data_IF_546972617339
#
_entry.id   IF_546972617339
#
_cell.length_a   1.000
_cell.length_b   1.000
_cell.length_c   1.000
_cell.angle_alpha   90.00
_cell.angle_beta   90.00
_cell.angle_gamma   90.00
#
_symmetry.space_group_name_H-M   'P 1'
#
loop_
_entity.id
_entity.type
_entity.pdbx_description
1 polymer ?
#
# COMPACT_ATOMS: atom_id res chain seq x y z
N UNK A 1 -23.57 3.49 -14.81
CA UNK A 1 -22.14 4.02 -15.87
C UNK A 1 -21.03 4.40 -15.26
N UNK A 2 -20.93 5.70 -15.27
CA UNK A 2 -20.08 7.03 -14.59
C UNK A 2 -19.93 6.56 -13.12
N UNK A 3 -20.31 6.28 -12.26
CA UNK A 3 -20.20 5.73 -11.09
C UNK A 3 -19.10 4.67 -10.70
N UNK A 4 -19.42 3.51 -12.16
CA UNK A 4 -18.30 2.16 -11.66
C UNK A 4 -16.87 3.17 -12.58
N UNK A 5 -17.17 4.09 -13.73
CA UNK A 5 -16.30 4.65 -14.02
C UNK A 5 -15.33 5.26 -13.17
N UNK A 6 -15.82 6.22 -12.04
CA UNK A 6 -15.14 7.43 -11.05
C UNK A 6 -14.68 6.30 -9.98
N UNK A 7 -15.15 4.69 -9.87
CA UNK A 7 -14.99 4.29 -8.82
C UNK A 7 -13.31 3.67 -9.59
N UNK A 8 -13.54 2.42 -10.58
CA UNK A 8 -12.50 2.13 -11.16
C UNK A 8 -11.16 3.34 -11.73
N UNK A 9 -11.72 4.56 -11.95
CA UNK A 9 -10.58 5.84 -12.04
C UNK A 9 -10.06 5.82 -10.69
N UNK A 10 -10.68 5.61 -9.84
CA UNK A 10 -9.78 5.93 -8.10
C UNK A 10 -9.19 4.91 -7.63
N UNK A 11 -9.65 3.76 -7.72
CA UNK A 11 -8.38 2.55 -7.56
C UNK A 11 -7.13 2.54 -8.75
N UNK A 12 -7.57 3.08 -9.88
CA UNK A 12 -6.04 3.35 -10.86
C UNK A 12 -5.43 4.82 -10.41
N UNK A 13 -5.79 5.74 -10.12
CA UNK A 13 -4.86 6.82 -9.66
C UNK A 13 -4.34 6.35 -7.90
N UNK A 14 -4.83 5.54 -7.55
CA UNK A 14 -4.87 5.54 -6.37
C UNK A 14 -3.06 4.46 -6.46
N UNK A 15 -3.34 3.49 -7.36
CA UNK A 15 -2.25 2.86 -7.58
C UNK A 15 -1.02 3.62 -8.48
N UNK A 16 -1.02 4.34 -9.04
CA UNK A 16 -0.31 5.93 -9.52
C UNK A 16 0.20 5.86 -8.41
N UNK A 17 -0.45 6.69 -7.77
CA UNK A 17 0.42 8.02 -6.40
C UNK A 17 1.21 6.62 -5.41
N UNK A 18 0.52 5.37 -5.41
CA UNK A 18 1.20 5.05 -4.32
C UNK A 18 2.70 4.29 -5.20
N UNK A 19 2.95 4.14 -6.71
CA UNK A 19 3.81 3.83 -7.01
C UNK A 19 4.66 5.36 -6.75
N UNK A 20 4.12 6.17 -6.85
CA UNK A 20 5.06 8.12 -7.18
C UNK A 20 5.36 8.30 -5.89
N UNK A 21 4.75 8.19 -4.44
CA UNK A 21 5.13 8.10 -3.10
C UNK A 21 5.86 7.14 -2.95
N UNK A 22 6.56 6.08 -3.24
CA UNK A 22 7.23 4.82 -2.98
C UNK A 22 8.26 5.47 -3.69
N UNK A 23 8.42 5.83 -5.02
CA UNK A 23 9.76 5.83 -5.47
C UNK A 23 9.95 7.76 -5.09
N UNK A 24 9.36 8.24 -4.34
CA UNK A 24 9.62 9.91 -3.78
C UNK A 24 10.26 9.85 -2.68
N UNK A 25 9.70 8.78 -1.93
CA UNK A 25 10.36 8.68 -0.88
C UNK A 25 11.29 7.64 -0.37
N UNK A 26 11.75 6.84 -1.17
CA UNK A 26 12.79 6.16 -2.07
C UNK A 26 14.35 6.81 -2.70
N UNK A 27 13.88 7.97 -3.18
CA UNK A 27 14.73 9.23 -3.62
C UNK A 27 14.70 10.02 -2.72
N UNK A 28 14.26 10.75 -2.24
CA UNK A 28 14.22 11.43 -1.19
C UNK A 28 14.75 11.48 0.05
N UNK A 29 14.63 10.46 0.60
CA UNK A 29 14.62 9.64 2.57
C UNK A 29 15.07 8.80 2.24
N UNK A 30 16.09 7.99 1.78
CA UNK A 30 17.04 6.76 1.92
C UNK A 30 17.00 5.96 3.12
N UNK A 31 17.25 6.69 4.44
CA UNK A 31 17.11 6.26 5.76
C UNK A 31 15.85 6.00 6.11
N UNK A 32 14.65 6.44 5.65
CA UNK A 32 13.56 6.19 5.98
C UNK A 32 13.08 5.09 5.41
N UNK A 33 13.41 5.01 3.92
CA UNK A 33 13.38 3.55 3.28
C UNK A 33 13.95 2.60 3.51
N UNK A 34 15.20 2.66 4.32
CA UNK A 34 15.29 1.83 4.56
C UNK A 34 14.86 1.10 5.84
N UNK A 35 14.71 1.64 6.92
CA UNK A 35 13.75 1.76 8.05
C UNK A 35 12.49 0.70 7.62
N UNK A 36 11.93 1.37 6.73
CA UNK A 36 10.62 0.54 6.15
C UNK A 36 10.49 -0.52 5.88
N UNK A 37 11.77 -0.75 4.95
CA UNK A 37 12.14 -1.99 4.58
C UNK A 37 12.87 -2.83 5.36
N UNK A 38 13.33 -2.29 6.53
CA UNK A 38 13.86 -3.64 7.72
C UNK A 38 12.62 -3.87 8.76
N UNK A 39 11.47 -2.78 8.70
CA UNK A 39 10.17 -3.26 9.68
C UNK A 39 9.67 -4.07 8.67
N UNK A 40 9.36 -4.09 7.33
CA UNK A 40 8.69 -5.06 6.35
C UNK A 40 9.36 -6.46 6.49
N UNK A 41 10.87 -6.54 6.88
CA UNK A 41 11.59 -7.96 6.98
C UNK A 41 11.27 -8.12 8.42
N UNK A 42 11.47 -7.42 9.55
CA UNK A 42 10.49 -7.85 10.83
C UNK A 42 9.03 -8.56 10.72
N UNK A 43 8.49 -7.82 10.32
CA UNK A 43 6.74 -8.06 10.17
C UNK A 43 6.96 -9.93 9.51
N UNK A 44 7.49 -9.67 8.05
CA UNK A 44 8.01 -11.35 7.76
C UNK A 44 8.46 -12.26 8.36
N UNK A 45 9.53 -12.27 9.65
CA UNK A 45 9.86 -12.77 10.32
C UNK A 45 9.29 -13.16 11.25
N UNK A 46 8.28 -12.29 11.77
CA UNK A 46 7.12 -12.73 12.90
C UNK A 46 5.88 -13.13 12.34
N UNK A 47 5.67 -13.15 10.92
CA UNK A 47 5.10 -14.39 10.70
C UNK A 47 5.44 -15.40 10.23
N UNK A 48 6.51 -15.45 10.01
CA UNK A 48 6.82 -16.86 9.69
C UNK A 48 7.04 -17.77 10.83
N UNK A 49 7.44 -16.52 12.39
CA UNK A 49 7.53 -17.17 13.69
C UNK A 49 6.52 -17.98 14.08
N UNK A 50 5.21 -17.32 13.42
CA UNK A 50 4.01 -17.98 14.24
C UNK A 50 3.89 -19.19 14.27
N UNK A 51 4.89 -20.07 13.88
CA UNK A 51 4.38 -21.66 13.60
C UNK A 51 3.73 -22.35 12.73
N UNK A 52 3.69 -21.69 11.70
CA UNK A 52 2.74 -21.99 10.49
C UNK A 52 3.41 -23.09 9.91
N UNK A 53 3.04 -24.08 9.35
CA UNK A 53 3.88 -25.44 8.49
C UNK A 53 4.71 -25.39 7.64
N UNK A 54 5.18 -26.01 7.34
CA UNK A 54 6.53 -25.70 6.37
C UNK A 54 6.08 -25.18 4.74
N UNK A 55 5.39 -25.91 4.52
CA UNK A 55 5.00 -25.62 3.42
C UNK A 55 3.98 -23.97 3.06
N UNK A 56 3.43 -23.74 3.89
CA UNK A 56 2.95 -22.38 4.10
C UNK A 56 4.08 -21.31 3.96
N UNK A 57 4.97 -21.65 4.80
CA UNK A 57 6.21 -20.70 5.17
C UNK A 57 6.99 -20.62 4.11
N UNK A 58 7.21 -21.40 2.80
CA UNK A 58 7.79 -21.14 1.91
C UNK A 58 6.61 -20.15 0.84
N UNK A 59 5.32 -20.49 0.86
CA UNK A 59 4.51 -19.34 0.13
C UNK A 59 4.71 -18.12 0.69
N UNK A 60 4.85 -17.80 2.11
CA UNK A 60 5.33 -16.66 2.49
C UNK A 60 6.53 -15.87 2.17
N UNK A 61 7.51 -17.00 1.64
CA UNK A 61 9.11 -17.02 1.78
C UNK A 61 9.01 -16.18 0.04
N UNK A 62 8.11 -16.75 -0.89
CA UNK A 62 8.56 -16.48 -2.18
C UNK A 62 6.91 -15.94 -2.72
N UNK A 63 6.06 -15.35 -1.66
CA UNK A 63 4.73 -14.28 -2.71
C UNK A 63 5.30 -13.28 -1.51
N UNK A 64 5.90 -13.10 -0.34
CA UNK A 64 6.21 -11.65 0.57
C UNK A 64 7.62 -11.29 0.19
N UNK A 65 8.06 -10.72 -0.85
CA UNK A 65 9.24 -9.88 -0.50
C UNK A 65 9.13 -8.80 -0.09
N UNK A 66 10.02 -8.02 0.51
CA UNK A 66 10.20 -6.68 1.22
C UNK A 66 9.76 -5.71 0.89
N UNK A 67 9.86 -5.44 -0.74
CA UNK A 67 10.13 -4.41 -1.48
C UNK A 67 8.13 -4.39 -2.33
N UNK A 68 8.11 -5.55 -1.92
CA UNK A 68 6.07 -5.47 -2.53
C UNK A 68 5.53 -5.55 -1.54
N UNK A 69 5.40 -5.87 0.28
CA UNK A 69 5.05 -5.40 1.24
C UNK A 69 4.80 -4.15 0.99
N UNK A 70 6.43 -2.96 1.45
CA UNK A 70 6.58 -2.00 1.24
C UNK A 70 5.50 -1.14 0.10
N UNK A 71 5.78 -1.64 -1.35
CA UNK A 71 5.08 -0.82 -2.30
C UNK A 71 2.64 -1.71 -2.02
N UNK A 72 2.82 -2.44 -1.27
CA UNK A 72 1.39 -2.32 -1.07
C UNK A 72 1.02 -1.54 0.57
N UNK A 73 1.78 -1.42 1.15
CA UNK A 73 2.22 -0.65 2.50
C UNK A 73 1.86 1.16 1.93
N UNK A 74 2.57 1.34 1.10
CA UNK A 74 2.39 2.93 0.36
C UNK A 74 1.19 3.01 -0.50
N UNK A 75 0.79 1.89 -1.33
CA UNK A 75 -0.90 2.05 -2.01
C UNK A 75 -1.95 2.35 -1.24
N UNK A 76 -2.04 1.49 -0.26
CA UNK A 76 -3.17 1.61 1.41
C UNK A 76 -2.71 3.01 1.87
N UNK A 77 -1.72 3.59 2.06
CA UNK A 77 -1.44 4.50 2.34
C UNK A 77 -2.01 5.81 1.82
N UNK A 78 -1.52 5.70 0.24
CA UNK A 78 -2.23 6.36 -0.61
C UNK A 78 -3.50 6.82 -1.16
N UNK A 79 -4.17 5.03 -0.69
CA UNK A 79 -5.95 5.03 -0.77
C UNK A 79 -6.40 5.92 0.53
N UNK A 80 -6.27 5.83 1.72
CA UNK A 80 -6.43 6.45 2.65
C UNK A 80 -6.33 8.16 2.69
N UNK A 81 -4.99 8.48 2.31
CA UNK A 81 -4.95 9.97 1.72
C UNK A 81 -6.10 10.49 0.63
N UNK A 82 -6.22 9.79 -0.48
CA UNK A 82 -7.37 9.94 -1.29
C UNK A 82 -8.86 9.38 -0.81
N UNK A 83 -9.07 9.22 0.25
CA UNK A 83 -10.08 8.74 0.58
C UNK A 83 -10.64 9.94 1.43
N UNK A 84 -9.40 10.49 2.35
CA UNK A 84 -9.46 11.98 3.04
C UNK A 84 -10.01 13.04 1.94
N UNK A 85 -8.82 13.48 1.20
CA UNK A 85 -9.36 14.04 -0.11
C UNK A 85 -10.50 14.38 -0.32
N UNK A 86 -10.82 13.30 -1.08
CA UNK A 86 -12.40 13.10 -1.60
C UNK A 86 -13.50 12.91 -1.38
N UNK A 87 -13.18 12.64 0.38
CA UNK A 87 -14.58 12.61 1.02
C UNK A 87 -14.95 14.45 1.37
N UNK A 88 -14.35 15.42 0.90
CA UNK A 88 -15.52 16.72 1.16
C UNK A 88 -15.89 16.77 -0.14
N UNK A 89 -15.16 16.37 -1.30
CA UNK A 89 -16.25 16.36 -2.50
C UNK A 89 -17.39 15.46 -2.46
N UNK A 90 -17.49 14.37 -2.14
CA UNK A 90 -18.59 13.76 -2.26
C UNK A 90 -19.11 13.89 -1.19
N UNK A 91 -18.99 14.68 0.14
CA UNK A 91 -20.12 15.68 1.01
C UNK A 91 -20.41 16.29 0.09
N UNK A 92 -19.92 17.84 -0.51
CA UNK A 92 -21.10 18.49 -1.08
C UNK A 92 -22.16 18.02 -2.65
N UNK A 93 -21.33 16.79 -2.74
CA UNK A 93 -22.40 16.38 -3.92
C UNK A 93 -23.61 15.44 -3.18
N UNK A 94 -23.37 15.30 -1.73
CA UNK A 94 -25.27 14.34 -1.21
C UNK A 94 -26.09 15.44 -0.69
N UNK A 95 -25.16 16.83 -0.48
CA UNK A 95 -26.03 18.24 -0.66
C UNK A 95 -26.74 18.73 -1.73
N UNK A 96 -26.53 17.96 -2.72
CA UNK A 96 -27.02 19.12 -3.93
C UNK A 96 -28.17 17.86 -4.79
#
# INVERSE_FOLDING_TARGET
MTRILLSTGNIFVSLILGALLFGFVFLKYPETMSGILDWAASLKAWLIGLGISTEYNNWIRVLLEERQLVFMGFTVLARIALSIITYPIVMMRERA
#
